data_IF_883249601539
#
_entry.id   IF_883249601539
#
_cell.length_a   1.000
_cell.length_b   1.000
_cell.length_c   1.000
_cell.angle_alpha   90.00
_cell.angle_beta   90.00
_cell.angle_gamma   90.00
#
_symmetry.space_group_name_H-M   'P 1'
#
loop_
_entity.id
_entity.type
_entity.pdbx_description
1 polymer ?
#
# COMPACT_ATOMS: atom_id res chain seq x y z
N UNK A 1 -14.36 -16.66 -15.74
CA UNK A 1 -13.71 -15.43 -15.14
C UNK A 1 -12.61 -14.95 -14.75
N UNK A 2 -12.67 -13.85 -15.34
CA UNK A 2 -10.96 -13.32 -15.76
C UNK A 2 -10.41 -12.69 -14.08
N UNK A 3 -9.56 -13.82 -13.87
CA UNK A 3 -8.79 -13.42 -12.47
C UNK A 3 -8.20 -12.57 -12.43
N UNK A 4 -7.14 -12.46 -13.63
CA UNK A 4 -6.46 -11.31 -13.61
C UNK A 4 -7.38 -9.61 -13.97
N UNK A 5 -7.88 -9.30 -14.47
CA UNK A 5 -8.96 -8.40 -14.24
C UNK A 5 -9.40 -7.61 -13.01
N UNK A 6 -9.81 -9.23 -12.53
CA UNK A 6 -10.15 -8.81 -10.63
C UNK A 6 -9.11 -8.19 -10.26
N UNK A 7 -7.89 -8.51 -10.22
CA UNK A 7 -6.87 -7.95 -9.41
C UNK A 7 -6.36 -6.57 -9.70
N UNK A 8 -6.57 -6.54 -11.10
CA UNK A 8 -6.09 -5.06 -11.71
C UNK A 8 -7.21 -4.15 -11.33
N UNK A 9 -8.65 -4.56 -10.72
CA UNK A 9 -9.18 -3.54 -9.95
C UNK A 9 -9.46 -3.69 -8.43
N UNK A 10 -8.95 -4.62 -7.83
CA UNK A 10 -8.60 -4.60 -6.38
C UNK A 10 -7.57 -5.94 -6.23
N UNK A 11 -6.43 -5.28 -5.72
CA UNK A 11 -5.06 -5.94 -5.86
C UNK A 11 -4.93 -6.89 -4.39
N UNK A 12 -5.83 -6.48 -3.95
CA UNK A 12 -6.04 -6.62 -1.96
C UNK A 12 -7.19 -8.00 -1.89
N UNK A 13 -7.76 -8.34 -3.05
CA UNK A 13 -8.31 -9.82 -2.91
C UNK A 13 -7.17 -11.01 -2.94
N UNK A 14 -8.23 -11.93 -1.84
CA UNK A 14 -7.20 -13.35 -1.57
C UNK A 14 -7.92 -14.27 -2.87
N UNK A 15 -6.87 -15.64 -2.89
CA UNK A 15 -7.15 -16.29 -4.04
C UNK A 15 -8.68 -16.97 -3.39
N UNK A 16 -8.66 -17.52 -2.16
CA UNK A 16 -9.97 -17.57 -1.43
C UNK A 16 -11.27 -17.29 -1.85
N UNK A 17 -10.66 -15.62 -1.34
CA UNK A 17 -12.41 -14.98 -1.84
C UNK A 17 -12.52 -14.39 -3.35
N UNK A 18 -11.54 -15.44 -4.13
CA UNK A 18 -11.53 -14.97 -5.81
C UNK A 18 -12.64 -16.17 -6.26
N UNK A 19 -12.27 -17.65 -5.40
CA UNK A 19 -12.66 -19.27 -5.62
C UNK A 19 -14.04 -19.23 -4.90
N UNK A 20 -14.64 -18.21 -4.16
CA UNK A 20 -15.70 -18.01 -3.40
C UNK A 20 -17.00 -17.05 -4.36
N UNK A 21 -15.95 -16.42 -5.03
CA UNK A 21 -17.19 -15.35 -6.17
C UNK A 21 -17.04 -16.10 -7.67
N UNK A 22 -16.12 -16.84 -7.63
CA UNK A 22 -16.03 -18.08 -8.93
C UNK A 22 -17.39 -19.12 -8.49
N UNK A 23 -17.62 -19.35 -7.44
CA UNK A 23 -18.28 -20.35 -6.90
C UNK A 23 -19.83 -19.59 -7.05
N UNK A 24 -19.81 -18.50 -6.51
CA UNK A 24 -21.44 -17.78 -6.76
C UNK A 24 -21.57 -17.37 -8.24
N UNK A 25 -20.81 -16.68 -8.97
CA UNK A 25 -21.31 -16.35 -10.47
C UNK A 25 -21.65 -17.52 -11.17
N UNK A 26 -20.75 -18.49 -11.08
CA UNK A 26 -20.91 -19.54 -12.35
C UNK A 26 -20.94 -20.86 -11.50
N UNK A 27 -21.27 -21.01 -10.20
CA UNK A 27 -21.72 -22.75 -10.03
C UNK A 27 -20.46 -23.19 -9.55
N UNK A 28 -18.98 -22.86 -10.20
CA UNK A 28 -18.04 -23.34 -10.39
C UNK A 28 -17.24 -23.84 -9.01
N UNK A 29 -16.54 -24.70 -8.51
CA UNK A 29 -15.85 -25.14 -7.64
C UNK A 29 -14.26 -24.64 -7.96
N UNK A 30 -13.15 -23.84 -7.93
CA UNK A 30 -11.67 -23.72 -8.39
C UNK A 30 -11.12 -23.92 -6.83
N UNK A 31 -9.73 -24.48 -6.91
CA UNK A 31 -8.68 -24.57 -6.36
C UNK A 31 -7.78 -23.26 -6.30
N UNK A 32 -7.94 -22.77 -4.92
CA UNK A 32 -7.37 -21.40 -4.45
C UNK A 32 -5.57 -21.38 -5.19
N UNK A 33 -5.33 -22.86 -5.36
CA UNK A 33 -3.76 -22.75 -6.36
C UNK A 33 -3.84 -22.25 -7.72
N UNK A 34 -5.08 -23.09 -8.29
CA UNK A 34 -5.60 -22.44 -9.52
C UNK A 34 -5.40 -21.09 -10.19
N UNK A 35 -6.07 -20.30 -9.04
CA UNK A 35 -6.39 -18.74 -8.85
C UNK A 35 -4.74 -18.49 -9.08
N UNK A 36 -3.98 -18.61 -7.76
CA UNK A 36 -2.77 -18.31 -7.89
C UNK A 36 -1.58 -18.60 -9.53
N UNK A 37 -1.95 -19.73 -9.68
CA UNK A 37 -1.23 -20.30 -11.13
C UNK A 37 -1.48 -19.26 -12.48
N UNK A 38 -3.09 -19.29 -12.43
CA UNK A 38 -3.57 -18.07 -14.09
C UNK A 38 -3.01 -16.73 -13.14
N UNK A 39 -2.72 -16.18 -12.25
CA UNK A 39 -2.48 -15.11 -11.91
C UNK A 39 -1.27 -14.80 -12.34
N UNK A 40 0.12 -15.92 -11.47
CA UNK A 40 1.61 -15.97 -12.21
C UNK A 40 1.28 -16.12 -13.81
N UNK A 41 0.52 -16.85 -14.19
CA UNK A 41 0.66 -16.61 -15.80
C UNK A 41 0.65 -15.15 -16.25
N UNK A 42 0.05 -14.60 -15.35
CA UNK A 42 -0.32 -13.11 -16.12
C UNK A 42 0.54 -11.99 -15.22
N UNK A 43 2.07 -12.47 -14.72
CA UNK A 43 3.04 -11.62 -14.06
C UNK A 43 2.43 -11.43 -13.19
N UNK A 44 1.46 -11.91 -12.24
CA UNK A 44 1.05 -11.02 -10.71
C UNK A 44 1.69 -11.63 -9.94
N UNK A 45 2.32 -11.07 -8.89
CA UNK A 45 3.08 -11.69 -7.42
C UNK A 45 2.80 -11.02 -6.39
N UNK A 46 2.13 -12.24 -5.19
CA UNK A 46 1.94 -11.53 -4.22
C UNK A 46 3.05 -11.18 -3.58
N UNK A 47 2.89 -10.19 -2.55
CA UNK A 47 3.79 -8.98 -2.41
C UNK A 47 3.11 -8.34 -0.90
N UNK A 48 4.17 -7.97 -0.02
CA UNK A 48 3.73 -6.92 0.79
C UNK A 48 3.80 -5.68 0.33
N UNK A 49 2.57 -5.08 0.28
CA UNK A 49 2.57 -3.59 -0.12
C UNK A 49 3.59 -2.35 0.45
N UNK A 50 4.46 -1.74 0.32
CA UNK A 50 4.96 -0.68 0.83
C UNK A 50 4.12 0.35 1.78
N UNK A 51 4.49 0.61 3.19
CA UNK A 51 4.07 1.51 3.76
C UNK A 51 4.21 2.71 3.36
N UNK A 52 3.14 3.59 3.18
CA UNK A 52 3.63 5.24 2.75
C UNK A 52 2.61 6.20 3.57
N UNK A 53 2.38 6.94 3.90
CA UNK A 53 1.85 8.30 4.20
C UNK A 53 0.74 8.37 2.68
N UNK A 54 -0.60 8.73 3.21
CA UNK A 54 -1.23 9.29 1.69
C UNK A 54 -0.45 11.01 1.69
N UNK A 55 -0.22 11.29 1.01
CA UNK A 55 0.22 12.82 0.38
C UNK A 55 -0.98 13.53 -0.66
N UNK A 56 -1.85 14.67 -0.39
CA UNK A 56 -2.35 15.11 -1.21
C UNK A 56 -1.65 15.64 -2.35
N UNK A 57 -2.03 16.35 -3.79
CA UNK A 57 -1.79 16.76 -4.67
C UNK A 57 -1.07 18.51 -4.46
N UNK A 58 -1.52 19.04 -3.75
CA UNK A 58 -0.95 20.31 -3.27
C UNK A 58 0.14 20.12 -2.22
N UNK A 59 0.32 19.51 -1.24
CA UNK A 59 1.08 19.07 -0.30
C UNK A 59 2.74 18.31 -1.41
N UNK A 60 2.38 17.28 -2.76
CA UNK A 60 2.77 16.96 -3.58
C UNK A 60 4.05 17.99 -4.10
N UNK A 61 3.48 19.10 -4.37
CA UNK A 61 3.69 20.10 -5.54
C UNK A 61 4.93 20.80 -4.31
N UNK A 62 4.10 21.23 -2.87
CA UNK A 62 5.02 22.05 -2.00
C UNK A 62 6.26 21.21 -1.99
N UNK A 63 5.90 20.43 -1.14
CA UNK A 63 7.34 18.81 -0.93
C UNK A 63 7.85 19.34 -1.90
N UNK A 64 7.96 19.24 -3.67
CA UNK A 64 8.33 19.46 -4.41
C UNK A 64 9.36 20.51 -4.66
N UNK A 65 8.69 21.77 -4.55
CA UNK A 65 9.01 22.64 -4.36
C UNK A 65 10.06 22.84 -3.34
N UNK A 66 9.88 22.59 -1.95
CA UNK A 66 10.48 22.47 -0.93
C UNK A 66 11.77 21.96 -1.38
N UNK A 67 11.95 20.57 -1.65
CA UNK A 67 12.93 19.76 -2.05
C UNK A 67 13.80 20.71 -3.11
N UNK A 68 13.64 20.91 -4.28
CA UNK A 68 14.58 21.89 -5.05
C UNK A 68 15.08 23.09 -4.77
N UNK A 69 14.12 23.68 -4.09
CA UNK A 69 14.93 25.05 -3.32
C UNK A 69 15.82 24.40 -2.77
N UNK A 70 16.23 23.61 -1.74
CA UNK A 70 17.07 23.47 -0.60
C UNK A 70 17.82 22.36 -1.09
N UNK A 71 17.53 21.65 -2.24
CA UNK A 71 19.00 20.01 -2.52
C UNK A 71 20.28 20.76 -2.64
N UNK A 72 20.65 21.38 -3.11
CA UNK A 72 22.29 22.53 -3.28
C UNK A 72 22.33 23.57 -1.82
N UNK A 73 21.86 23.23 -1.02
CA UNK A 73 22.29 24.33 0.12
C UNK A 73 23.50 23.28 0.71
N UNK A 74 24.60 23.98 1.09
CA UNK A 74 25.52 23.31 1.88
C UNK A 74 25.02 22.76 3.19
N UNK A 75 26.22 22.15 3.45
CA UNK A 75 26.32 21.13 4.73
C UNK A 75 26.19 22.15 6.14
N UNK A 76 26.70 23.35 6.16
CA UNK A 76 26.78 24.20 7.15
C UNK A 76 25.29 24.76 7.35
N UNK A 77 24.86 25.24 6.14
CA UNK A 77 23.12 25.43 6.07
C UNK A 77 22.19 24.37 7.23
N UNK A 78 22.15 22.77 7.28
CA UNK A 78 21.64 22.01 7.66
C UNK A 78 22.19 21.77 9.11
N UNK A 79 23.42 21.86 9.68
CA UNK A 79 24.06 22.27 10.41
C UNK A 79 23.57 23.04 11.77
N UNK A 80 22.72 23.73 11.43
CA UNK A 80 21.92 25.13 11.74
C UNK A 80 21.03 24.65 11.90
N UNK A 81 20.34 23.42 11.20
CA UNK A 81 18.59 23.24 11.20
C UNK A 81 18.33 22.72 12.76
N UNK A 82 17.45 23.34 13.34
CA UNK A 82 17.04 22.41 14.38
C UNK A 82 16.04 21.11 13.96
N UNK A 83 15.19 20.73 13.91
CA UNK A 83 14.31 19.69 13.82
C UNK A 83 13.44 19.63 14.91
N UNK A 84 12.16 19.79 14.91
CA UNK A 84 11.37 19.50 16.16
C UNK A 84 10.11 18.62 15.62
N UNK A 85 9.92 17.54 16.32
CA UNK A 85 9.22 16.81 15.73
C UNK A 85 8.45 16.04 17.06
N UNK A 86 6.99 15.56 17.25
CA UNK A 86 6.77 14.70 18.43
C UNK A 86 5.93 13.49 17.86
N UNK A 87 6.91 12.30 18.69
CA UNK A 87 6.13 10.88 18.44
C UNK A 87 5.79 10.27 19.33
N UNK A 88 4.78 9.44 18.64
CA UNK A 88 3.68 8.68 19.63
C UNK A 88 4.53 7.09 19.14
N UNK A 89 4.82 6.69 20.77
CA UNK A 89 5.12 5.32 21.37
C UNK A 89 4.08 4.59 21.56
N UNK A 90 3.63 3.54 20.55
CA UNK A 90 2.15 2.17 21.21
C UNK A 90 3.38 0.90 21.55
N UNK A 91 2.33 0.80 22.54
CA UNK A 91 3.25 -0.66 22.86
C UNK A 91 2.44 -2.38 22.62
N UNK A 92 1.52 -1.59 22.14
CA UNK A 92 0.77 -3.33 21.53
C UNK A 92 0.49 -2.82 19.89
N UNK A 93 0.21 -3.70 18.88
CA UNK A 93 -0.46 -4.26 17.88
C UNK A 93 0.66 -4.47 16.79
N UNK A 94 0.60 -5.32 16.18
CA UNK A 94 1.06 -5.75 14.93
C UNK A 94 -0.27 -6.11 13.82
N UNK A 95 -0.56 -5.03 12.70
CA UNK A 95 -1.78 -5.71 11.92
C UNK A 95 -0.52 -6.40 11.02
N UNK A 96 -1.48 -7.68 11.01
CA UNK A 96 -0.49 -8.81 10.44
C UNK A 96 -0.20 -8.39 8.84
N UNK A 97 0.65 -9.53 8.43
CA UNK A 97 1.24 -9.39 7.04
C UNK A 97 0.14 -9.09 6.11
N UNK A 98 -0.51 -7.98 5.45
CA UNK A 98 -1.56 -8.23 3.95
C UNK A 98 -0.09 -8.50 2.83
N UNK A 99 -0.88 -9.03 1.67
CA UNK A 99 -0.28 -9.14 0.49
C UNK A 99 -1.29 -8.25 -0.44
N UNK A 100 -0.40 -8.06 -1.35
CA UNK A 100 -1.34 -7.16 -2.72
C UNK A 100 -0.51 -7.98 -4.17
N UNK A 101 -1.43 -8.39 -4.54
CA UNK A 101 -0.93 -9.08 -6.13
C UNK A 101 -0.63 -7.66 -7.03
N UNK A 102 0.58 -7.65 -7.83
CA UNK A 102 1.19 -6.56 -8.25
C UNK A 102 2.21 -7.32 -9.59
N UNK A 103 2.34 -6.29 -10.48
CA UNK A 103 3.44 -6.85 -11.74
C UNK A 103 4.67 -6.17 -11.32
N UNK A 104 6.10 -6.43 -11.39
CA UNK A 104 7.24 -6.12 -11.53
C UNK A 104 6.93 -4.21 -11.00
N UNK A 105 8.07 -3.65 -11.13
CA UNK A 105 7.83 -2.42 -10.96
C UNK A 105 6.82 -1.64 -10.70
N UNK A 106 5.57 -2.21 -10.00
CA UNK A 106 4.74 -1.26 -9.96
C UNK A 106 4.17 -1.06 -8.43
N UNK A 107 5.33 -1.06 -7.48
CA UNK A 107 5.33 -1.45 -6.02
C UNK A 107 4.85 0.34 -5.80
N UNK A 108 5.05 1.62 -6.19
CA UNK A 108 4.28 2.69 -6.04
C UNK A 108 3.16 3.12 -6.54
N UNK A 109 2.33 2.46 -6.92
CA UNK A 109 0.78 2.98 -7.36
C UNK A 109 0.20 2.84 -6.56
N UNK A 110 -0.51 3.83 -6.44
CA UNK A 110 -1.65 4.00 -5.07
C UNK A 110 -2.53 2.99 -4.81
N UNK A 111 -3.02 2.12 -5.97
CA UNK A 111 -3.58 0.72 -5.26
C UNK A 111 -2.60 -0.20 -4.79
N UNK A 112 -1.54 -0.13 -4.83
CA UNK A 112 -0.67 -1.65 -4.33
C UNK A 112 0.15 -0.93 -2.90
N UNK A 113 -0.06 0.44 -2.73
CA UNK A 113 0.49 0.66 -0.86
C UNK A 113 -0.28 0.63 -0.20
N UNK A 114 0.17 0.59 1.01
CA UNK A 114 -0.50 0.26 2.46
C UNK A 114 -0.80 1.97 2.92
N UNK A 115 -1.60 2.57 2.53
CA UNK A 115 -1.49 3.52 3.11
C UNK A 115 -1.40 4.12 4.57
N UNK A 116 -0.53 4.64 5.29
CA UNK A 116 -0.18 4.74 6.45
C UNK A 116 -1.49 6.33 6.86
N UNK A 117 -2.45 6.12 7.45
CA UNK A 117 -2.93 7.53 8.13
C UNK A 117 -1.94 7.63 9.39
N UNK A 118 -1.46 8.83 9.50
CA UNK A 118 -1.42 9.38 10.58
C UNK A 118 -2.41 10.46 11.27
N UNK A 119 -3.56 9.64 11.73
CA UNK A 119 -4.09 10.27 12.96
C UNK A 119 -4.11 9.87 14.17
N UNK A 120 -4.02 10.69 15.26
CA UNK A 120 -3.81 10.77 16.96
C UNK A 120 -5.47 10.12 17.26
N UNK A 121 -5.30 9.11 17.32
CA UNK A 121 -6.58 8.11 17.80
C UNK A 121 -6.56 8.61 19.70
N UNK A 122 -6.95 9.41 20.13
CA UNK A 122 -7.68 9.38 21.33
C UNK A 122 -8.89 8.70 21.49
N UNK A 123 -9.04 7.40 21.65
CA UNK A 123 -10.29 6.70 22.41
C UNK A 123 -10.29 7.68 24.04
N UNK A 124 -11.13 8.63 24.08
CA UNK A 124 -11.99 8.59 25.07
C UNK A 124 -12.91 8.10 25.05
N UNK A 125 -13.41 7.12 26.11
CA UNK A 125 -14.45 6.11 26.76
C UNK A 125 -14.66 7.06 27.51
N UNK A 126 -16.08 7.52 26.94
CA UNK A 126 -17.03 8.07 28.27
C UNK A 126 -18.68 7.10 27.15
#
# INVERSE_FOLDING_TARGET
MDFARQVRINPRTSGVKMTLKCKSRFGKSVNPETVRNVLRKHKYLGRVPERKPYIGKANRQARLAFAKMYVRQPTKFWENAICVDESKYNIFGSDGKQKVWRKSNTAMHVKNLRPTIKYGGSNQID
#
